data_IF_418852093674
#
_entry.id   IF_418852093674
#
_cell.length_a   1.000
_cell.length_b   1.000
_cell.length_c   1.000
_cell.angle_alpha   90.00
_cell.angle_beta   90.00
_cell.angle_gamma   90.00
#
_symmetry.space_group_name_H-M   'P 1'
#
loop_
_entity.id
_entity.type
_entity.pdbx_description
1 polymer ?
#
# COMPACT_ATOMS: atom_id res chain seq x y z
N UNK A 1 21.98 5.54 -13.29
CA UNK A 1 20.86 5.56 -12.86
C UNK A 1 21.21 4.41 -11.60
N UNK A 2 20.62 4.77 -10.34
CA UNK A 2 20.88 3.92 -9.32
C UNK A 2 19.86 3.08 -9.34
N UNK A 3 19.96 1.69 -9.22
CA UNK A 3 19.18 0.24 -9.50
C UNK A 3 18.26 0.74 -7.57
N UNK A 4 17.12 0.45 -8.00
CA UNK A 4 16.53 0.13 -6.98
C UNK A 4 16.57 -1.34 -6.79
N UNK A 5 17.02 -1.31 -5.01
CA UNK A 5 17.83 -2.88 -4.65
C UNK A 5 16.40 -3.01 -4.14
N UNK A 6 15.97 -4.73 -4.05
CA UNK A 6 15.09 -4.78 -2.88
C UNK A 6 15.30 -6.20 -2.26
N UNK A 7 15.33 -6.87 -1.02
CA UNK A 7 15.84 -8.07 -0.66
C UNK A 7 14.98 -8.89 -1.33
N UNK A 8 15.19 -10.35 -2.24
CA UNK A 8 13.95 -11.01 -2.61
C UNK A 8 13.46 -12.51 -0.96
N UNK A 9 14.24 -11.99 0.01
CA UNK A 9 13.74 -12.46 1.16
C UNK A 9 12.59 -11.52 1.87
N UNK A 10 12.78 -10.61 1.71
CA UNK A 10 12.03 -9.44 2.56
C UNK A 10 10.45 -10.03 1.35
N UNK A 11 10.74 -9.89 0.51
CA UNK A 11 9.35 -10.23 -0.85
C UNK A 11 9.10 -11.30 -0.12
N UNK A 12 9.70 -12.56 0.09
CA UNK A 12 9.32 -13.94 -0.02
C UNK A 12 8.58 -14.27 1.96
N UNK A 13 9.11 -13.42 2.42
CA UNK A 13 8.49 -13.35 3.82
C UNK A 13 7.06 -12.64 3.94
N UNK A 14 7.26 -11.19 2.84
CA UNK A 14 5.91 -10.52 2.83
C UNK A 14 4.62 -11.43 2.13
N UNK A 15 5.03 -12.47 1.11
CA UNK A 15 3.99 -13.33 0.75
C UNK A 15 3.32 -13.80 1.46
N UNK A 16 4.60 -14.71 2.41
CA UNK A 16 3.68 -15.57 3.50
C UNK A 16 3.14 -14.89 4.32
N UNK A 17 3.48 -13.93 4.72
CA UNK A 17 2.69 -12.74 5.89
C UNK A 17 1.51 -12.32 5.09
N UNK A 18 1.14 -12.25 4.06
CA UNK A 18 -0.18 -11.84 3.21
C UNK A 18 -1.67 -12.37 3.95
N UNK A 19 -2.46 -11.99 4.40
CA UNK A 19 -4.11 -12.61 4.22
C UNK A 19 -4.97 -11.90 3.84
N UNK A 20 -6.59 -12.41 4.33
CA UNK A 20 -7.71 -12.08 3.12
C UNK A 20 -7.78 -10.03 3.92
N UNK A 21 -7.11 -9.85 4.85
CA UNK A 21 -7.40 -8.73 5.55
C UNK A 21 -6.14 -7.81 5.35
N UNK A 22 -4.50 -8.30 4.90
CA UNK A 22 -3.78 -7.77 4.50
C UNK A 22 -2.89 -8.03 3.51
N UNK A 23 -2.74 -6.96 2.82
CA UNK A 23 -2.12 -6.89 1.70
C UNK A 23 -0.55 -6.02 1.75
N UNK A 24 0.09 -6.71 0.76
CA UNK A 24 1.69 -6.05 0.64
C UNK A 24 1.73 -5.76 -0.49
N UNK A 25 2.31 -4.46 -0.93
CA UNK A 25 3.03 -3.66 -1.95
C UNK A 25 4.01 -3.73 -1.87
N UNK A 26 4.97 -3.48 -3.19
CA UNK A 26 6.40 -3.32 -3.24
C UNK A 26 6.23 -1.42 -3.69
N UNK A 27 6.80 -0.45 -2.97
CA UNK A 27 7.08 0.72 -3.51
C UNK A 27 8.18 0.77 -4.38
N UNK A 28 7.88 0.83 -5.28
CA UNK A 28 8.76 0.80 -6.88
C UNK A 28 10.19 1.99 -6.88
N UNK A 29 9.79 2.99 -5.84
CA UNK A 29 10.14 4.35 -5.77
C UNK A 29 11.27 3.94 -4.83
N UNK A 30 11.12 3.52 -3.63
CA UNK A 30 11.67 3.16 -2.60
C UNK A 30 13.13 1.76 -1.95
N UNK A 31 11.66 0.81 -2.95
CA UNK A 31 12.36 -0.48 -2.54
C UNK A 31 11.76 -1.12 -1.37
N UNK A 32 10.89 -0.26 -0.81
CA UNK A 32 10.06 -0.67 0.30
C UNK A 32 8.84 -1.44 0.30
N UNK A 33 8.84 -2.36 1.08
CA UNK A 33 7.48 -3.11 1.60
C UNK A 33 6.52 -2.06 2.39
N UNK A 34 5.64 -2.25 1.97
CA UNK A 34 4.08 -1.86 2.66
C UNK A 34 3.18 -2.31 2.66
N UNK A 35 2.45 -2.17 3.85
CA UNK A 35 1.28 -3.72 4.50
C UNK A 35 -0.11 -2.39 4.49
N UNK A 36 -1.29 -2.73 4.08
CA UNK A 36 -2.02 -2.20 3.73
C UNK A 36 -3.15 -3.40 4.52
N UNK A 37 -4.53 -2.90 5.14
CA UNK A 37 -5.23 -2.87 5.79
C UNK A 37 -6.66 -3.03 4.64
N UNK A 38 -7.66 -3.89 4.33
CA UNK A 38 -8.87 -3.74 4.16
C UNK A 38 -9.37 -2.60 5.03
N UNK A 39 -9.46 -2.51 5.71
CA UNK A 39 -9.94 -1.35 6.89
C UNK A 39 -9.17 0.01 6.09
N UNK A 40 -7.97 0.11 6.22
CA UNK A 40 -7.10 1.36 5.71
C UNK A 40 -7.94 1.81 4.06
N UNK A 41 -7.95 0.72 3.30
CA UNK A 41 -8.84 1.00 1.73
C UNK A 41 -10.04 1.49 1.86
N UNK A 42 -10.57 1.39 3.20
CA UNK A 42 -12.09 1.34 2.75
C UNK A 42 -12.44 2.74 3.87
N UNK A 43 -11.08 3.32 4.32
CA UNK A 43 -11.06 4.39 5.05
C UNK A 43 -10.54 5.51 3.72
N UNK A 44 -9.32 4.83 3.08
CA UNK A 44 -8.83 5.69 1.49
C UNK A 44 -10.30 6.02 0.86
N UNK A 45 -11.18 4.99 0.68
CA UNK A 45 -12.19 5.00 -0.32
C UNK A 45 -13.45 6.50 0.28
N UNK A 46 -13.28 5.83 1.46
CA UNK A 46 -14.82 6.63 2.37
C UNK A 46 -14.29 8.43 2.54
N UNK A 47 -13.33 8.47 2.14
CA UNK A 47 -12.24 9.62 2.33
C UNK A 47 -12.65 10.55 4.27
N UNK A 48 -12.16 9.56 4.48
CA UNK A 48 -12.50 9.80 6.82
C UNK A 48 -11.41 10.88 6.66
N UNK A 49 -11.92 11.87 7.35
CA UNK A 49 -11.25 12.83 7.99
C UNK A 49 -9.64 12.12 8.98
N UNK A 50 -8.76 12.56 8.90
CA UNK A 50 -7.21 12.37 9.13
C UNK A 50 -7.07 12.60 10.75
N UNK A 51 -7.11 13.94 10.40
CA UNK A 51 -6.99 14.72 11.71
C UNK A 51 -6.47 14.20 13.36
N UNK A 52 -7.84 13.47 12.76
CA UNK A 52 -7.72 12.77 14.73
C UNK A 52 -7.02 11.41 14.43
N UNK A 53 -6.34 10.80 13.92
CA UNK A 53 -5.81 9.80 13.63
C UNK A 53 -4.58 9.63 14.07
N UNK A 54 -3.44 8.46 14.21
CA UNK A 54 -2.04 8.77 14.66
C UNK A 54 -1.56 8.65 13.56
N UNK A 55 -0.55 9.28 13.65
CA UNK A 55 0.08 9.75 12.02
C UNK A 55 0.59 8.42 11.54
N UNK A 56 0.95 7.04 12.31
CA UNK A 56 1.42 5.63 11.61
C UNK A 56 -0.11 5.51 10.65
N UNK A 57 -1.13 5.40 11.07
CA UNK A 57 -2.54 5.56 10.89
C UNK A 57 -3.19 5.92 9.34
N UNK A 58 -2.71 7.65 9.26
CA UNK A 58 -2.64 8.68 7.97
C UNK A 58 -2.09 8.38 7.14
N UNK A 59 -0.26 8.23 7.48
CA UNK A 59 0.17 7.42 6.51
C UNK A 59 0.14 6.16 5.52
N UNK A 60 -0.76 5.01 6.56
CA UNK A 60 -1.33 3.97 5.90
C UNK A 60 -2.42 4.19 5.33
N UNK A 61 -3.24 5.09 5.32
CA UNK A 61 -4.33 5.19 4.58
C UNK A 61 -4.24 6.22 3.43
N UNK A 62 -3.44 7.11 3.49
CA UNK A 62 -2.89 7.99 2.14
C UNK A 62 -1.83 6.95 1.44
N UNK A 63 -1.26 6.17 1.81
CA UNK A 63 -0.77 4.75 0.74
C UNK A 63 -1.61 4.25 0.01
N UNK A 64 -2.84 3.57 1.01
CA UNK A 64 -4.00 2.87 0.64
C UNK A 64 -4.28 3.88 -0.85
N UNK A 65 -4.36 5.03 -0.77
CA UNK A 65 -5.52 6.35 -1.56
C UNK A 65 -4.22 6.37 -2.68
N UNK A 66 -3.04 6.16 -2.61
CA UNK A 66 -2.11 6.51 -3.57
C UNK A 66 -2.34 4.76 -4.67
N UNK A 67 -2.49 3.90 -4.41
CA UNK A 67 -3.02 2.42 -4.94
C UNK A 67 -3.97 2.00 -5.48
N UNK A 68 -5.28 2.17 -4.83
CA UNK A 68 -6.52 2.89 -5.27
C UNK A 68 -6.63 3.74 -7.01
N UNK A 69 -5.97 4.96 -6.73
CA UNK A 69 -5.80 5.65 -7.60
C UNK A 69 -5.13 5.03 -8.99
N UNK A 70 -3.60 4.43 -8.60
CA UNK A 70 -2.92 3.73 -9.99
C UNK A 70 -3.66 2.42 -9.95
N UNK A 71 -4.62 1.86 -9.06
CA UNK A 71 -5.61 0.92 -10.17
C UNK A 71 -6.46 1.32 -11.16
N UNK A 72 -7.28 2.49 -9.95
CA UNK A 72 -8.32 3.10 -11.25
C UNK A 72 -8.00 3.96 -12.86
N UNK A 73 -6.86 4.22 -12.45
CA UNK A 73 -6.03 4.70 -13.53
C UNK A 73 -5.41 3.75 -14.64
N UNK A 74 -5.32 2.72 -13.78
CA UNK A 74 -5.08 1.60 -15.10
C UNK A 74 -6.03 0.74 -15.73
N UNK A 75 -7.40 1.31 -15.26
CA UNK A 75 -8.73 0.22 -16.01
C UNK A 75 -9.36 0.81 -16.99
N UNK A 76 -8.71 1.06 -17.82
CA UNK A 76 -8.81 1.26 -19.47
C UNK A 76 -8.34 1.09 -20.73
N UNK A 77 -7.63 -0.32 -20.24
CA UNK A 77 -7.05 -1.20 -21.22
C UNK A 77 -7.70 -2.92 -20.65
N UNK A 78 -9.19 -2.45 -20.93
CA UNK A 78 -9.84 -3.91 -21.38
C UNK A 78 -11.11 -3.29 -22.04
#
# INVERSE_FOLDING_TARGET
MDTMKVKLKDIAEAIDAQSVDLHCFLNTKTGELVFVTDDDFRAAEDDIPLEDLPEWQEEQIMIAKEILDDENSGGDLY
#
